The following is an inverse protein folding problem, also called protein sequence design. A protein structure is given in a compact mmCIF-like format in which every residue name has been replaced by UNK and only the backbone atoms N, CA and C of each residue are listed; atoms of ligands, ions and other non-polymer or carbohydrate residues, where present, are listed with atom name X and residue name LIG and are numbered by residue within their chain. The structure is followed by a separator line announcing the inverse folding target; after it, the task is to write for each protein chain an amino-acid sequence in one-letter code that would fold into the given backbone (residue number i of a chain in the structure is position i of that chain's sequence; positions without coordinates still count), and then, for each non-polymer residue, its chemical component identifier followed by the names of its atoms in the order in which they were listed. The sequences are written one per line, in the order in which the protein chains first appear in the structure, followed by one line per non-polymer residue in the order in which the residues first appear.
data_IF_042519900701
#
_entry.id   IF_042519900701
#
_cell.length_a   1.000
_cell.length_b   1.000
_cell.length_c   1.000
_cell.angle_alpha   90.00
_cell.angle_beta   90.00
_cell.angle_gamma   90.00
#
_symmetry.space_group_name_H-M   'P 1'
#
loop_
_entity.id
_entity.type
_entity.pdbx_description
1 polymer ?
#
# COMPACT_ATOMS: atom_id res chain seq x y z
N UNK A 1 20.59 -2.88 -25.10
CA UNK A 1 21.49 -3.00 -24.25
C UNK A 1 21.13 -3.08 -23.14
N UNK A 2 20.98 -4.53 -22.69
CA UNK A 2 20.68 -4.98 -21.35
C UNK A 2 20.97 -6.77 -21.73
N UNK A 3 21.74 -7.29 -21.37
CA UNK A 3 22.21 -8.66 -21.61
C UNK A 3 21.83 -10.04 -20.53
N UNK A 4 21.14 -9.45 -19.25
CA UNK A 4 20.73 -10.85 -18.46
C UNK A 4 19.68 -10.17 -17.23
N UNK A 5 18.87 -9.16 -17.92
CA UNK A 5 17.93 -8.45 -17.07
C UNK A 5 16.87 -9.13 -16.60
N UNK A 6 16.41 -9.94 -15.48
CA UNK A 6 15.47 -11.14 -14.99
C UNK A 6 14.20 -9.99 -14.80
N UNK A 7 13.17 -10.10 -14.79
CA UNK A 7 11.16 -9.73 -14.64
C UNK A 7 10.71 -10.92 -14.29
N UNK A 8 10.26 -10.70 -12.84
CA UNK A 8 9.42 -11.91 -12.18
C UNK A 8 8.29 -10.71 -11.79
N UNK A 9 7.16 -11.61 -11.91
CA UNK A 9 6.39 -11.67 -11.13
C UNK A 9 6.06 -11.51 -9.74
N UNK A 10 5.30 -11.34 -9.01
CA UNK A 10 5.28 -11.16 -8.06
C UNK A 10 3.41 -11.37 -7.09
N UNK A 11 2.98 -12.40 -6.64
CA UNK A 11 2.24 -12.24 -6.09
C UNK A 11 1.54 -12.58 -4.85
N UNK A 12 1.37 -11.51 -4.01
CA UNK A 12 1.40 -11.52 -2.24
C UNK A 12 0.62 -12.58 -1.83
N UNK A 13 -0.08 -13.32 -2.34
CA UNK A 13 -0.51 -14.67 -1.79
C UNK A 13 0.20 -15.88 -1.61
N UNK A 14 0.95 -15.74 -2.51
CA UNK A 14 2.10 -17.12 -2.45
C UNK A 14 3.06 -16.86 -1.32
N UNK A 15 3.08 -15.81 -0.75
CA UNK A 15 3.84 -15.38 0.63
C UNK A 15 3.02 -15.32 2.01
N UNK A 16 1.66 -15.80 1.74
CA UNK A 16 0.94 -15.71 3.13
C UNK A 16 1.45 -16.34 4.37
N UNK A 17 2.12 -17.28 3.96
CA UNK A 17 2.97 -17.97 5.59
C UNK A 17 3.84 -16.57 5.87
N UNK A 18 4.56 -15.57 5.57
CA UNK A 18 5.30 -14.95 6.13
C UNK A 18 4.91 -13.46 6.29
N UNK A 19 3.67 -13.15 6.10
CA UNK A 19 3.02 -12.38 6.29
C UNK A 19 2.99 -11.46 7.95
N UNK A 20 3.04 -12.89 8.98
CA UNK A 20 3.04 -12.37 10.68
C UNK A 20 4.63 -12.09 10.66
N UNK A 21 5.53 -12.68 9.65
CA UNK A 21 6.84 -12.02 9.95
C UNK A 21 7.16 -10.46 9.05
N UNK A 22 6.22 -10.32 8.26
CA UNK A 22 6.26 -8.56 7.17
C UNK A 22 5.62 -7.98 8.32
N UNK A 23 4.64 -8.43 9.20
CA UNK A 23 3.47 -6.88 9.62
C UNK A 23 4.52 -6.66 10.88
N UNK A 24 5.41 -8.02 11.83
CA UNK A 24 6.37 -7.25 12.63
C UNK A 24 7.46 -6.27 12.50
N UNK A 25 8.49 -6.74 11.09
CA UNK A 25 9.23 -5.77 10.82
C UNK A 25 9.18 -4.46 10.12
N UNK A 26 7.64 -4.37 9.37
CA UNK A 26 7.18 -3.43 9.05
C UNK A 26 6.55 -2.38 10.47
N UNK A 27 6.05 -3.03 11.17
CA UNK A 27 5.77 -2.33 12.03
C UNK A 27 6.61 -2.18 13.05
N UNK A 28 8.12 -2.51 12.75
CA UNK A 28 8.99 -1.95 14.20
C UNK A 28 9.51 -1.01 13.10
N UNK A 29 9.34 -0.53 11.99
CA UNK A 29 10.24 0.35 10.84
C UNK A 29 8.96 1.90 11.54
N UNK A 30 8.41 1.55 11.10
CA UNK A 30 6.69 2.52 11.33
C UNK A 30 7.17 2.97 12.73
N UNK A 31 7.07 2.39 13.81
CA UNK A 31 7.30 2.82 15.08
C UNK A 31 8.26 3.58 15.77
N UNK A 32 9.72 3.53 14.52
CA UNK A 32 11.07 3.62 15.28
C UNK A 32 11.18 4.90 14.14
N UNK A 33 9.84 5.19 13.11
CA UNK A 33 10.65 6.61 12.23
C UNK A 33 10.83 6.01 11.05
N UNK A 34 11.82 4.92 10.68
CA UNK A 34 12.15 4.19 9.86
C UNK A 34 11.61 4.23 8.26
N UNK A 35 10.33 4.07 8.99
CA UNK A 35 9.39 4.14 7.72
C UNK A 35 8.62 4.51 7.69
N UNK A 36 8.14 6.03 6.74
CA UNK A 36 6.93 6.44 6.74
C UNK A 36 6.00 5.88 6.19
N UNK A 37 5.11 6.41 6.89
CA UNK A 37 3.41 5.62 6.20
C UNK A 37 2.54 6.72 6.16
N UNK A 38 2.58 6.95 4.97
CA UNK A 38 1.50 8.18 4.47
C UNK A 38 0.15 7.59 3.81
N UNK A 39 -0.85 8.43 4.50
CA UNK A 39 -2.10 8.16 3.82
C UNK A 39 -2.63 9.42 3.10
N UNK A 40 -3.53 8.93 2.69
CA UNK A 40 -4.78 9.90 1.87
C UNK A 40 -5.74 9.77 1.98
N UNK A 41 -6.82 10.33 3.18
CA UNK A 41 -8.52 9.77 3.63
C UNK A 41 -9.61 10.76 3.56
N UNK A 42 -10.05 9.84 2.74
CA UNK A 42 -11.78 10.81 2.61
C UNK A 42 -12.36 10.48 4.02
N UNK A 43 -13.66 11.21 3.73
CA UNK A 43 -14.61 10.86 4.98
C UNK A 43 -15.76 10.75 4.29
N UNK A 44 -16.01 9.30 4.76
CA UNK A 44 -17.74 9.38 4.14
C UNK A 44 -18.03 7.88 3.01
N UNK A 45 -18.38 6.97 3.19
CA UNK A 45 -18.67 6.06 2.41
C UNK A 45 -19.02 6.00 0.97
N UNK A 46 -19.90 6.95 0.90
CA UNK A 46 -19.90 7.81 -0.57
C UNK A 46 -19.06 8.27 -0.94
N UNK A 47 -18.04 8.21 -0.17
CA UNK A 47 -16.69 9.01 -1.27
C UNK A 47 -15.90 7.64 -2.00
N UNK A 48 -16.24 6.08 -1.27
CA UNK A 48 -15.55 5.60 -2.63
C UNK A 48 -15.70 5.33 -3.58
N UNK A 49 -16.43 6.05 -4.97
CA UNK A 49 -16.20 5.99 -6.13
C UNK A 49 -14.98 7.19 -6.35
N UNK A 50 -15.43 8.24 -5.24
CA UNK A 50 -13.96 9.38 -5.82
C UNK A 50 -12.85 8.59 -5.46
N UNK A 51 -12.51 7.89 -4.43
CA UNK A 51 -11.49 7.48 -3.93
C UNK A 51 -10.72 6.28 -4.88
N UNK A 52 -11.48 5.48 -5.17
CA UNK A 52 -11.29 4.59 -6.26
C UNK A 52 -10.48 5.36 -7.69
N UNK A 53 -11.49 6.26 -8.48
CA UNK A 53 -11.12 7.26 -9.28
C UNK A 53 -9.86 7.90 -8.85
N UNK A 54 -9.50 8.59 -7.98
CA UNK A 54 -8.18 8.76 -7.42
C UNK A 54 -6.91 7.73 -7.59
N UNK A 55 -7.09 6.79 -7.08
CA UNK A 55 -5.81 5.71 -7.46
C UNK A 55 -5.49 5.43 -8.99
N UNK A 56 -6.80 5.24 -9.29
CA UNK A 56 -6.58 4.73 -11.07
C UNK A 56 -6.18 6.41 -11.77
N UNK A 57 -6.32 7.42 -11.48
CA UNK A 57 -5.60 8.75 -12.19
C UNK A 57 -3.99 9.31 -11.46
N UNK A 58 -3.99 8.32 -10.74
CA UNK A 58 -2.19 8.60 -9.66
C UNK A 58 -2.54 10.07 -8.72
N UNK A 59 -3.73 10.23 -8.67
CA UNK A 59 -4.34 11.83 -7.73
C UNK A 59 -3.78 11.22 -6.30
N UNK A 60 -3.84 10.24 -5.98
CA UNK A 60 -3.43 9.96 -4.58
C UNK A 60 -2.17 10.38 -3.83
N UNK A 61 -1.64 10.91 -2.42
CA UNK A 61 -0.57 10.57 -2.10
C UNK A 61 -0.60 9.51 -0.87
N UNK A 62 -0.09 8.50 -1.15
CA UNK A 62 0.16 7.33 -0.55
C UNK A 62 -0.95 6.42 -0.69
N UNK A 63 -1.50 5.50 0.84
CA UNK A 63 -2.43 4.59 0.63
C UNK A 63 -3.96 5.75 0.75
N UNK A 64 -4.62 5.38 -0.38
CA UNK A 64 -5.88 6.10 -0.48
C UNK A 64 -7.14 5.07 0.67
N UNK A 65 -7.42 5.99 1.55
CA UNK A 65 -8.04 5.07 2.64
C UNK A 65 -9.91 6.70 2.79
N UNK A 66 -10.62 5.28 3.11
CA UNK A 66 -12.16 5.88 3.06
C UNK A 66 -12.12 5.62 4.51
N UNK A 67 -12.73 6.81 5.71
CA UNK A 67 -13.39 6.74 6.81
C UNK A 67 -14.54 6.44 6.89
N UNK A 68 -15.31 5.13 7.74
CA UNK A 68 -16.75 5.14 8.40
C UNK A 68 -17.05 5.78 9.20
N UNK A 69 -18.25 6.72 8.81
CA UNK A 69 -18.37 7.60 9.96
C UNK A 69 -19.20 6.42 11.04
#
# INVERSE_FOLDING_TARGET
MYKEATMQGFYIFSYAHRFKEAHRRLGALIANGNLVYNEDVLEGVEQLPAGLIRVLSGENFGTQLVRLS
#
